data_IF_524409339318
#
_entry.id   IF_524409339318
#
_cell.length_a   1.000
_cell.length_b   1.000
_cell.length_c   1.000
_cell.angle_alpha   90.00
_cell.angle_beta   90.00
_cell.angle_gamma   90.00
#
_symmetry.space_group_name_H-M   'P 1'
#
loop_
_entity.id
_entity.type
_entity.pdbx_description
1 polymer ?
#
# COMPACT_ATOMS: atom_id res chain seq x y z
N UNK A 1 -2.06 21.43 5.39
CA UNK A 1 -2.32 20.95 6.16
C UNK A 1 -3.44 19.80 5.91
N UNK A 2 -4.73 20.11 5.55
CA UNK A 2 -5.78 19.39 5.29
C UNK A 2 -5.52 18.27 3.83
N UNK A 3 -4.74 18.12 3.32
CA UNK A 3 -4.52 17.66 1.90
C UNK A 3 -2.93 16.83 2.28
N UNK A 4 -2.21 16.78 3.42
CA UNK A 4 -0.92 16.21 3.37
C UNK A 4 -1.33 15.34 4.60
N UNK A 5 -1.46 16.27 5.40
CA UNK A 5 -1.89 15.40 6.95
C UNK A 5 -3.04 14.84 7.72
N UNK A 6 -3.95 15.24 6.84
CA UNK A 6 -5.80 15.04 7.37
C UNK A 6 -5.34 13.41 7.42
N UNK A 7 -4.74 12.52 7.47
CA UNK A 7 -4.81 10.80 7.73
C UNK A 7 -4.96 11.16 9.32
N UNK A 8 -4.20 11.77 10.16
CA UNK A 8 -3.90 12.05 11.40
C UNK A 8 -5.07 12.58 11.99
N UNK A 9 -6.23 13.40 11.62
CA UNK A 9 -7.39 13.82 12.31
C UNK A 9 -8.67 13.66 11.27
N UNK A 10 -8.66 13.30 10.60
CA UNK A 10 -9.99 12.45 10.25
C UNK A 10 -9.98 11.27 10.24
N UNK A 11 -11.77 10.56 10.32
CA UNK A 11 -11.37 9.51 10.71
C UNK A 11 -10.74 8.24 9.48
N UNK A 12 -10.72 6.82 10.10
CA UNK A 12 -10.47 6.04 9.05
C UNK A 12 -11.73 6.19 7.86
N UNK A 13 -11.41 5.66 6.73
CA UNK A 13 -12.31 5.62 6.02
C UNK A 13 -12.97 4.47 5.85
N UNK A 14 -14.58 4.51 5.85
CA UNK A 14 -15.40 3.63 5.72
C UNK A 14 -14.95 2.32 4.55
N UNK A 15 -15.71 1.43 5.20
CA UNK A 15 -14.74 0.00 3.92
C UNK A 15 -16.34 -0.79 3.81
N UNK A 16 -17.16 -0.31 2.44
CA UNK A 16 -18.20 -1.52 2.36
C UNK A 16 -17.70 -2.73 2.13
N UNK A 17 -17.79 -3.60 2.78
CA UNK A 17 -17.65 -5.03 2.64
C UNK A 17 -18.93 -5.86 2.11
N UNK A 18 -18.66 -6.90 1.60
CA UNK A 18 -19.20 -7.58 1.11
C UNK A 18 -18.64 -8.73 1.15
N UNK A 19 -19.32 -10.35 1.36
CA UNK A 19 -18.96 -11.27 1.45
C UNK A 19 -18.50 -12.14 -0.02
N UNK A 20 -17.27 -12.38 0.08
CA UNK A 20 -16.96 -13.78 -1.11
C UNK A 20 -17.84 -14.80 -1.27
N UNK A 21 -18.62 -14.54 -1.57
CA UNK A 21 -19.94 -15.48 -2.05
C UNK A 21 -19.35 -16.51 -3.26
N UNK A 22 -18.78 -16.69 -4.00
CA UNK A 22 -18.35 -16.89 -5.23
C UNK A 22 -17.18 -17.69 -5.04
N UNK A 23 -16.34 -17.64 -4.02
CA UNK A 23 -15.25 -18.24 -3.16
C UNK A 23 -14.06 -17.63 -4.08
N UNK A 24 -14.19 -16.50 -4.81
CA UNK A 24 -12.70 -16.34 -5.48
C UNK A 24 -11.46 -16.38 -4.09
N UNK A 25 -10.36 -17.48 -5.35
CA UNK A 25 -9.44 -17.20 -4.94
C UNK A 25 -8.13 -17.34 -5.28
N UNK A 26 -8.17 -16.36 -6.38
CA UNK A 26 -7.16 -16.23 -6.87
C UNK A 26 -6.70 -14.37 -6.90
N UNK A 27 -5.08 -14.20 -7.03
CA UNK A 27 -4.27 -13.22 -7.04
C UNK A 27 -5.08 -12.08 -7.78
N UNK A 28 -5.34 -11.39 -6.71
CA UNK A 28 -5.48 -9.86 -7.00
C UNK A 28 -5.11 -8.70 -6.66
N UNK A 29 -4.36 -7.34 -8.59
CA UNK A 29 -3.39 -6.56 -7.91
C UNK A 29 -4.33 -5.48 -8.18
N UNK A 30 -4.29 -4.84 -7.23
CA UNK A 30 -4.78 -3.10 -6.94
C UNK A 30 -3.61 -2.55 -7.29
N UNK A 31 -3.56 -1.78 -8.39
CA UNK A 31 -2.47 -0.52 -8.64
C UNK A 31 -1.75 -0.46 -10.18
N UNK A 32 -1.30 0.51 -10.52
CA UNK A 32 -0.76 1.83 -9.50
C UNK A 32 -1.50 2.72 -8.38
N UNK A 33 -1.84 2.86 -7.40
CA UNK A 33 -2.24 3.78 -6.37
C UNK A 33 -0.72 4.94 -6.59
N UNK A 34 -1.32 6.32 -6.93
CA UNK A 34 -0.76 7.72 -6.67
C UNK A 34 -0.70 7.16 -5.46
N UNK A 35 0.39 7.95 -4.36
CA UNK A 35 0.91 8.02 -3.20
C UNK A 35 1.43 9.37 -2.62
N UNK A 36 0.78 10.46 -2.05
CA UNK A 36 1.56 11.38 -1.27
C UNK A 36 1.83 11.08 0.12
N UNK A 37 2.63 11.60 0.87
CA UNK A 37 3.14 11.43 2.31
C UNK A 37 4.34 12.56 2.13
N UNK A 38 4.67 12.38 3.93
CA UNK A 38 5.69 13.86 4.23
C UNK A 38 6.84 12.67 4.90
N UNK A 39 8.08 13.01 4.62
CA UNK A 39 9.26 12.28 5.75
C UNK A 39 8.93 12.87 6.82
N UNK A 40 8.53 12.21 8.08
CA UNK A 40 8.87 12.57 9.64
C UNK A 40 10.28 13.05 10.12
N UNK A 41 11.10 12.44 9.33
CA UNK A 41 12.55 13.56 9.45
C UNK A 41 12.43 14.76 9.10
N UNK A 42 12.13 15.37 8.19
CA UNK A 42 12.23 16.21 7.22
C UNK A 42 11.38 17.25 6.82
N UNK A 43 10.43 16.61 6.75
CA UNK A 43 8.78 17.45 6.46
C UNK A 43 8.92 17.28 5.07
N UNK A 44 9.41 17.08 4.26
CA UNK A 44 10.13 16.87 2.74
C UNK A 44 8.66 15.83 1.94
N UNK A 45 8.06 16.31 1.14
CA UNK A 45 7.57 15.58 0.40
C UNK A 45 8.08 13.79 -0.08
N UNK A 46 6.91 13.09 0.32
CA UNK A 46 7.45 11.51 -0.55
C UNK A 46 6.70 11.66 -1.58
N UNK A 47 6.65 10.85 -2.86
CA UNK A 47 5.60 11.26 -3.83
C UNK A 47 5.86 9.98 -4.58
N UNK A 48 4.83 9.06 -4.81
CA UNK A 48 5.10 7.68 -5.81
C UNK A 48 3.71 6.81 -6.39
N UNK A 49 4.22 5.77 -6.17
CA UNK A 49 2.75 4.40 -6.30
C UNK A 49 3.12 3.27 -5.36
N UNK A 50 2.08 2.92 -5.13
CA UNK A 50 1.67 1.84 -4.30
C UNK A 50 1.53 0.59 -5.57
N UNK A 51 1.42 -0.77 -5.23
CA UNK A 51 0.21 -1.85 -5.47
C UNK A 51 0.51 -2.23 -4.11
N UNK A 52 -0.76 -3.22 -5.05
CA UNK A 52 -1.90 -4.30 -3.60
C UNK A 52 -1.90 -5.44 -4.12
N UNK A 53 -1.71 -6.53 -3.26
CA UNK A 53 -1.43 -7.35 -4.24
C UNK A 53 -2.47 -7.95 -3.00
N UNK A 54 -3.75 -9.10 -3.49
CA UNK A 54 -4.42 -9.85 -2.59
C UNK A 54 -5.03 -11.16 -2.93
N UNK A 55 -4.98 -11.86 -2.23
CA UNK A 55 -4.73 -13.33 -2.24
C UNK A 55 -6.62 -13.81 -1.20
N UNK A 56 -7.28 -13.59 -1.79
CA UNK A 56 -8.77 -13.82 -0.82
C UNK A 56 -9.13 -15.32 -0.41
N UNK A 57 -9.71 -15.63 0.55
CA UNK A 57 -10.34 -16.65 1.13
C UNK A 57 -11.47 -16.58 1.30
N UNK A 58 -11.99 -18.33 1.01
CA UNK A 58 -13.64 -18.33 1.83
C UNK A 58 -14.27 -17.63 2.20
N UNK A 59 -13.42 -16.93 3.99
CA UNK A 59 -13.81 -16.30 4.80
C UNK A 59 -13.45 -14.58 4.64
N UNK A 60 -12.65 -14.24 3.20
CA UNK A 60 -12.60 -13.04 3.26
C UNK A 60 -13.49 -11.82 2.74
N UNK A 61 -13.87 -10.95 3.78
CA UNK A 61 -14.57 -9.81 2.81
C UNK A 61 -13.68 -9.32 1.66
N UNK A 62 -14.52 -9.03 0.81
CA UNK A 62 -14.52 -8.21 -0.51
C UNK A 62 -14.43 -6.68 -0.60
N UNK A 63 -13.75 -5.46 -1.19
CA UNK A 63 -14.25 -4.56 -0.98
C UNK A 63 -14.19 -3.50 -2.46
N UNK A 64 -14.79 -2.55 -2.17
CA UNK A 64 -14.41 -1.91 -3.86
C UNK A 64 -13.25 -1.18 -4.13
N UNK A 65 -13.13 -1.59 -5.54
CA UNK A 65 -11.58 -0.91 -5.88
C UNK A 65 -11.27 0.32 -5.80
N UNK A 66 -11.91 1.22 -5.32
CA UNK A 66 -11.83 2.76 -5.02
C UNK A 66 -12.09 2.76 -3.47
N UNK A 67 -11.93 1.77 -2.40
CA UNK A 67 -11.26 1.44 -1.26
C UNK A 67 -9.80 1.53 -0.53
N UNK A 68 -9.56 0.94 -1.91
CA UNK A 68 -8.02 0.57 -1.88
C UNK A 68 -7.65 2.23 -1.74
N UNK A 69 -7.71 2.85 -2.78
CA UNK A 69 -7.18 4.26 -3.15
C UNK A 69 -7.29 5.26 -2.08
N UNK A 70 -8.86 4.91 -1.39
CA UNK A 70 -9.08 5.67 0.16
C UNK A 70 -8.51 5.51 1.23
N UNK A 71 -8.39 4.29 1.20
CA UNK A 71 -7.68 3.65 2.36
C UNK A 71 -5.72 3.71 2.34
N UNK A 72 -5.22 3.43 1.32
CA UNK A 72 -3.83 3.80 1.24
C UNK A 72 -3.39 5.37 1.39
N UNK A 73 -4.36 6.39 1.03
CA UNK A 73 -4.13 7.65 0.78
C UNK A 73 -4.70 7.93 2.37
N UNK A 74 -5.47 7.83 3.35
CA UNK A 74 -5.61 8.04 4.60
C UNK A 74 -4.18 7.87 5.66
N UNK A 75 -4.05 6.23 5.55
CA UNK A 75 -2.47 6.20 5.37
C UNK A 75 -1.19 6.86 5.74
N UNK A 76 -1.02 7.36 3.93
CA UNK A 76 -0.26 8.13 3.44
C UNK A 76 -0.20 9.29 4.25
N UNK A 77 -0.91 10.00 4.35
CA UNK A 77 -1.44 11.60 4.95
C UNK A 77 -1.26 11.92 5.93
N UNK A 78 -0.03 11.64 6.31
CA UNK A 78 1.19 11.69 7.65
C UNK A 78 2.52 11.90 7.67
N UNK A 79 2.83 12.17 8.46
CA UNK A 79 4.62 12.27 8.63
C UNK A 79 4.72 11.15 9.29
N UNK A 80 5.51 10.27 8.24
CA UNK A 80 6.13 8.98 8.58
C UNK A 80 7.03 8.41 7.73
N UNK A 81 8.00 7.32 7.80
CA UNK A 81 9.30 6.93 6.89
C UNK A 81 7.99 5.92 6.32
N UNK A 82 8.71 5.63 4.86
CA UNK A 82 8.18 5.07 4.17
C UNK A 82 7.77 3.21 4.63
N UNK A 83 8.78 3.04 5.51
CA UNK A 83 9.02 1.60 5.89
C UNK A 83 7.80 1.34 6.60
N UNK A 84 7.82 1.96 7.32
CA UNK A 84 6.68 2.26 8.13
C UNK A 84 4.89 2.65 7.91
N UNK A 85 4.66 3.11 6.72
CA UNK A 85 3.41 3.17 6.04
C UNK A 85 3.22 1.94 5.51
N UNK A 86 4.48 1.21 4.76
CA UNK A 86 3.69 0.22 3.99
C UNK A 86 3.47 -0.87 5.15
N UNK A 87 4.00 -1.07 6.04
CA UNK A 87 3.34 -2.22 7.14
C UNK A 87 2.13 -1.81 7.94
N UNK A 88 2.12 -0.25 8.06
CA UNK A 88 0.53 0.12 8.83
C UNK A 88 -0.17 -0.04 7.76
N UNK A 89 -0.08 -0.14 6.03
CA UNK A 89 -0.91 -0.16 4.95
C UNK A 89 -1.79 -1.75 5.32
N UNK A 90 -0.74 -2.68 5.37
CA UNK A 90 -0.87 -4.26 5.21
C UNK A 90 -1.23 -4.17 6.30
N UNK A 91 -1.36 -4.09 7.51
CA UNK A 91 -1.58 -4.53 8.88
C UNK A 91 -3.54 -3.83 8.97
N UNK A 92 -3.82 -2.76 8.51
CA UNK A 92 -4.79 -2.91 8.10
C UNK A 92 -5.99 -3.68 7.18
N UNK A 93 -5.25 -4.07 5.86
CA UNK A 93 -5.28 -4.57 4.89
C UNK A 93 -6.08 -5.68 5.88
N UNK A 94 -5.22 -6.39 6.33
CA UNK A 94 -5.04 -8.00 6.88
C UNK A 94 -6.18 -8.11 8.15
N UNK A 95 -6.37 -6.97 8.46
CA UNK A 95 -7.40 -6.89 9.66
C UNK A 95 -8.94 -6.67 9.06
N UNK A 96 -8.88 -5.88 8.36
CA UNK A 96 -10.15 -5.37 7.58
C UNK A 96 -11.19 -6.42 6.64
N UNK A 97 -9.92 -7.70 5.78
CA UNK A 97 -10.68 -8.36 4.78
C UNK A 97 -10.01 -9.41 4.75
N UNK A 98 -8.95 -9.95 5.94
CA UNK A 98 -8.85 -10.61 6.50
C UNK A 98 -8.47 -11.72 5.58
N UNK A 99 -7.35 -11.62 4.28
CA UNK A 99 -7.07 -12.30 2.94
C UNK A 99 -6.30 -13.60 3.83
N UNK A 100 -5.73 -14.46 2.78
CA UNK A 100 -4.83 -15.84 2.94
C UNK A 100 -3.75 -14.89 2.74
N UNK A 101 -3.38 -13.60 1.74
CA UNK A 101 -2.27 -12.74 1.81
C UNK A 101 -2.62 -11.65 1.98
N UNK A 102 -2.08 -10.97 1.64
CA UNK A 102 -1.08 -9.28 1.41
C UNK A 102 0.32 -9.31 1.17
N UNK A 103 0.30 -8.43 0.00
CA UNK A 103 1.27 -8.16 -0.67
C UNK A 103 1.65 -6.16 -1.12
N UNK A 104 2.58 -5.77 -0.92
CA UNK A 104 2.42 -4.57 -1.02
C UNK A 104 3.90 -4.15 -1.47
N UNK A 105 4.07 -3.32 -2.59
CA UNK A 105 5.14 -2.62 -3.08
C UNK A 105 5.01 -1.55 -3.31
N UNK A 106 5.69 -0.68 -2.91
CA UNK A 106 5.84 0.91 -2.98
C UNK A 106 7.13 0.94 -3.51
N UNK A 107 7.07 2.20 -4.64
CA UNK A 107 8.00 2.67 -5.05
C UNK A 107 8.00 4.37 -5.08
N UNK A 108 8.72 5.13 -4.49
CA UNK A 108 8.74 6.34 -4.15
C UNK A 108 10.13 7.38 -4.36
N UNK A 109 9.80 8.85 -4.78
CA UNK A 109 10.80 9.52 -4.74
C UNK A 109 10.59 10.04 -3.36
N UNK A 110 11.84 10.72 -2.66
CA UNK A 110 11.94 10.84 -1.57
C UNK A 110 12.84 12.18 -1.45
N UNK A 111 12.01 13.15 -1.81
CA UNK A 111 12.67 14.65 -1.69
C UNK A 111 13.67 15.39 -0.78
N UNK A 112 13.68 14.77 0.49
CA UNK A 112 14.74 15.05 1.47
C UNK A 112 15.94 14.67 0.93
N UNK A 113 16.30 13.69 -0.17
CA UNK A 113 17.55 12.90 -1.10
C UNK A 113 17.23 13.74 -2.40
N UNK A 114 16.55 14.09 -3.19
CA UNK A 114 16.46 14.28 -4.03
C UNK A 114 16.57 16.16 -4.34
N UNK A 115 16.08 16.80 -3.30
CA UNK A 115 16.17 18.20 -3.64
C UNK A 115 16.90 18.76 -2.63
N UNK A 116 17.30 17.87 -1.67
CA UNK A 116 18.36 18.74 -0.40
C UNK A 116 19.22 18.10 0.03
N UNK A 117 20.13 18.04 0.87
CA UNK A 117 21.14 16.94 1.33
C UNK A 117 22.04 16.20 0.93
N UNK A 118 22.09 14.89 -0.07
CA UNK A 118 23.12 14.48 -0.83
C UNK A 118 22.68 14.99 -2.65
N UNK A 119 21.65 15.42 -2.22
CA UNK A 119 21.28 15.85 -3.63
C UNK A 119 21.01 14.82 -4.99
N UNK A 120 20.84 13.06 -4.14
CA UNK A 120 20.76 12.40 -5.57
C UNK A 120 19.39 12.31 -6.35
N UNK A 121 19.13 13.11 -7.37
CA UNK A 121 17.91 13.18 -7.99
C UNK A 121 17.33 12.00 -8.34
N UNK A 122 17.89 10.98 -8.89
CA UNK A 122 17.24 9.34 -9.40
C UNK A 122 16.79 8.50 -8.36
N UNK A 123 17.70 8.84 -7.46
CA UNK A 123 17.26 7.78 -6.14
C UNK A 123 15.30 8.02 -5.65
N UNK A 124 15.08 6.54 -5.39
CA UNK A 124 13.98 5.71 -5.05
C UNK A 124 14.27 5.37 -4.11
N UNK A 125 13.52 4.66 -3.09
CA UNK A 125 12.87 3.75 -2.64
C UNK A 125 11.93 3.09 -3.01
N UNK A 126 12.19 2.15 -2.78
CA UNK A 126 11.61 0.57 -3.65
C UNK A 126 11.25 -0.31 -2.65
N UNK A 127 10.12 -0.43 -1.67
CA UNK A 127 10.54 -1.79 -0.35
C UNK A 127 8.84 -2.40 -0.81
N UNK A 128 8.98 -3.82 -0.14
CA UNK A 128 7.41 -3.68 -0.03
C UNK A 128 7.38 -5.15 1.19
N UNK A 129 6.36 -5.28 1.91
CA UNK A 129 5.73 -6.30 2.84
C UNK A 129 4.83 -7.21 2.04
N UNK A 130 5.61 -8.41 2.51
CA UNK A 130 4.89 -9.59 1.91
C UNK A 130 4.51 -10.48 3.56
N UNK A 131 2.82 -10.89 3.58
CA UNK A 131 2.08 -11.70 4.54
C UNK A 131 1.37 -12.58 3.87
N UNK A 132 1.64 -13.66 5.30
CA UNK A 132 0.59 -14.62 4.62
C UNK A 132 1.20 -15.58 3.76
N UNK A 133 0.13 -15.88 2.41
CA UNK A 133 0.85 -16.69 1.60
C UNK A 133 1.98 -16.51 1.29
N UNK A 134 1.99 -14.61 0.53
CA UNK A 134 2.96 -14.66 -0.17
C UNK A 134 4.55 -14.24 0.75
N UNK A 135 4.51 -14.83 1.77
CA UNK A 135 5.19 -14.80 2.64
C UNK A 135 5.88 -16.23 2.29
N UNK A 136 5.23 -17.40 2.33
CA UNK A 136 5.65 -18.35 2.33
C UNK A 136 5.49 -19.34 1.04
N UNK A 137 4.71 -18.81 0.14
CA UNK A 137 5.03 -19.42 -1.24
C UNK A 137 5.54 -18.23 -2.37
N UNK A 138 6.53 -18.05 -2.74
CA UNK A 138 7.89 -18.06 -3.70
C UNK A 138 7.15 -17.78 -5.09
N UNK A 139 6.54 -18.71 -5.42
CA UNK A 139 5.79 -18.60 -6.67
C UNK A 139 4.80 -17.33 -6.92
N UNK A 140 4.05 -17.72 -5.56
CA UNK A 140 2.72 -15.99 -5.31
C UNK A 140 3.76 -14.91 -5.26
N UNK A 141 4.70 -14.67 -4.78
CA UNK A 141 5.46 -13.11 -4.77
C UNK A 141 5.97 -13.31 -6.61
N UNK A 142 6.21 -13.74 -7.05
CA UNK A 142 6.89 -13.90 -8.24
C UNK A 142 5.41 -13.49 -9.53
N UNK A 143 4.35 -14.31 -9.32
CA UNK A 143 3.45 -14.20 -10.16
C UNK A 143 2.80 -12.41 -9.60
N UNK A 144 2.92 -11.99 -8.39
CA UNK A 144 2.76 -10.67 -8.18
C UNK A 144 3.06 -9.54 -8.54
N UNK A 145 4.92 -9.67 -8.58
CA UNK A 145 5.61 -9.05 -9.20
C UNK A 145 5.60 -8.61 -10.66
N UNK A 146 5.76 -10.19 -11.44
CA UNK A 146 5.46 -9.78 -12.67
C UNK A 146 3.99 -9.89 -13.21
N UNK A 147 2.80 -9.32 -12.40
CA UNK A 147 1.84 -8.51 -13.05
C UNK A 147 1.75 -7.46 -13.19
N UNK A 148 2.63 -6.91 -11.54
CA UNK A 148 2.63 -5.49 -11.24
C UNK A 148 3.54 -4.64 -12.32
N UNK A 149 4.39 -6.01 -13.28
CA UNK A 149 4.80 -4.77 -13.97
C UNK A 149 4.71 -4.71 -15.67
N UNK A 150 3.52 -5.39 -15.71
CA UNK A 150 2.29 -5.21 -16.75
C UNK A 150 1.70 -3.73 -17.24
N UNK A 151 2.08 -3.55 -18.18
CA UNK A 151 1.72 -2.17 -18.19
C UNK A 151 0.59 -1.99 -19.64
#
# INVERSE_FOLDING_TARGET
VNEVFNGRYVEQPSLTKFPNVSHLNELMIIGPITVRSACSHHLCPIMGRVWIGVLPSKESALIGLSKYSRLTEWVMCRPQIQEEAVVHLADMLEKKIRPVGVAIVMDADHFCMQWRGVKDRDSKMVNSVMRGAFLKDANLRREFLALMDRR
#
